data_IF_708871197112
#
_entry.id   IF_708871197112
#
_cell.length_a   1.000
_cell.length_b   1.000
_cell.length_c   1.000
_cell.angle_alpha   90.00
_cell.angle_beta   90.00
_cell.angle_gamma   90.00
#
_symmetry.space_group_name_H-M   'P 1'
#
loop_
_entity.id
_entity.type
_entity.pdbx_description
1 polymer ?
#
# COMPACT_ATOMS: atom_id res chain seq x y z
N UNK A 1 43.17 -5.23 -1.80
CA UNK A 1 41.60 -5.77 -2.88
C UNK A 1 41.00 -5.72 -1.97
N UNK A 2 40.22 -4.16 -2.86
CA UNK A 2 39.17 -3.57 -2.19
C UNK A 2 37.94 -4.26 -2.25
N UNK A 3 37.43 -4.99 -1.42
CA UNK A 3 36.14 -5.48 -1.08
C UNK A 3 34.78 -4.72 -0.92
N UNK A 4 34.19 -4.26 -1.95
CA UNK A 4 33.19 -3.58 -2.24
C UNK A 4 32.08 -3.72 -0.72
N UNK A 5 32.23 -2.91 -0.22
CA UNK A 5 30.92 -2.94 1.10
C UNK A 5 29.78 -2.83 0.26
N UNK A 6 29.34 -3.84 -0.18
CA UNK A 6 27.78 -3.34 -0.59
C UNK A 6 26.95 -3.13 0.53
N UNK A 7 26.68 -1.94 1.18
CA UNK A 7 25.54 -1.43 1.96
C UNK A 7 24.42 -1.89 1.15
N UNK A 8 24.10 -3.02 1.61
CA UNK A 8 22.59 -3.85 1.22
C UNK A 8 21.90 -2.82 2.62
N UNK A 9 21.75 -1.64 2.00
CA UNK A 9 20.76 -1.18 2.76
C UNK A 9 19.35 -1.43 2.49
N UNK A 10 19.00 -2.38 3.52
CA UNK A 10 17.78 -3.22 3.69
C UNK A 10 16.81 -2.14 3.95
N UNK A 11 16.59 -1.95 2.33
CA UNK A 11 15.56 -0.60 2.63
C UNK A 11 14.16 -1.88 2.89
N UNK A 12 13.34 -2.42 4.58
CA UNK A 12 12.87 -2.65 5.08
C UNK A 12 11.34 -2.57 3.90
N UNK A 13 10.43 -3.26 3.20
CA UNK A 13 9.02 -3.28 2.70
C UNK A 13 8.38 -2.50 4.29
N UNK A 14 7.46 -1.39 4.04
CA UNK A 14 7.04 -0.88 5.00
C UNK A 14 5.84 -1.98 4.84
N UNK A 15 5.16 -2.81 5.91
CA UNK A 15 4.59 -3.45 5.97
C UNK A 15 2.93 -3.06 7.27
N UNK A 16 2.41 -2.55 6.72
CA UNK A 16 0.81 -1.69 7.69
C UNK A 16 0.01 -2.98 7.70
N UNK A 17 -0.37 -3.41 8.95
CA UNK A 17 -1.33 -4.26 8.87
C UNK A 17 -2.97 -3.11 8.93
N UNK A 18 -3.52 -3.07 8.16
CA UNK A 18 -4.58 -2.38 8.24
C UNK A 18 -6.10 -3.17 8.99
N UNK A 19 -6.36 -2.63 9.94
CA UNK A 19 -7.76 -2.94 10.80
C UNK A 19 -8.77 -3.15 9.71
N UNK A 20 -8.88 -4.33 9.29
CA UNK A 20 -10.38 -4.14 8.18
C UNK A 20 -11.61 -4.17 8.87
N UNK A 21 -11.61 -4.06 10.37
CA UNK A 21 -12.51 -4.11 11.22
C UNK A 21 -12.32 -2.24 11.83
N UNK A 22 -11.57 -1.63 11.37
CA UNK A 22 -11.88 -0.39 11.61
C UNK A 22 -12.66 0.75 10.98
N UNK A 23 -12.94 2.05 10.90
CA UNK A 23 -14.56 2.18 10.34
C UNK A 23 -13.50 2.95 9.06
N UNK A 24 -12.07 3.23 8.73
CA UNK A 24 -11.98 3.93 7.43
C UNK A 24 -11.47 3.30 6.38
N UNK A 25 -11.37 3.95 5.71
CA UNK A 25 -11.86 3.60 4.03
C UNK A 25 -10.17 3.06 3.41
N UNK A 26 -9.97 1.90 3.02
CA UNK A 26 -8.99 1.25 2.51
C UNK A 26 -8.12 2.22 1.78
N UNK A 27 -8.63 2.95 1.16
CA UNK A 27 -8.24 4.31 -0.13
C UNK A 27 -6.95 5.34 1.32
N UNK A 28 -7.64 5.56 2.26
CA UNK A 28 -7.05 6.40 3.35
C UNK A 28 -6.04 5.32 3.75
N UNK A 29 -5.95 4.28 4.39
CA UNK A 29 -4.98 3.16 5.10
C UNK A 29 -3.84 3.19 3.77
N UNK A 30 -4.22 3.31 2.98
CA UNK A 30 -2.94 3.15 1.72
C UNK A 30 -2.05 4.79 2.10
N UNK A 31 -2.86 5.73 1.51
CA UNK A 31 -2.16 6.90 2.06
C UNK A 31 -1.66 7.12 3.48
N UNK A 32 -2.00 6.44 4.68
CA UNK A 32 -1.40 6.60 5.59
C UNK A 32 0.18 5.59 5.62
N UNK A 33 -0.41 4.40 4.83
CA UNK A 33 0.95 3.66 4.94
C UNK A 33 2.35 3.74 3.94
N UNK A 34 2.05 4.64 2.75
CA UNK A 34 2.57 5.42 1.77
C UNK A 34 3.00 6.61 2.83
N UNK A 35 2.55 7.84 3.43
CA UNK A 35 2.99 8.83 3.99
C UNK A 35 3.42 8.47 5.45
N UNK A 36 3.89 7.06 5.80
CA UNK A 36 4.06 6.52 7.08
C UNK A 36 5.76 6.34 6.30
N UNK A 37 5.81 5.75 5.08
CA UNK A 37 6.94 4.67 4.72
C UNK A 37 8.14 6.16 4.05
N UNK A 38 7.09 7.22 3.62
CA UNK A 38 7.93 8.44 3.25
C UNK A 38 8.73 9.09 4.50
N UNK A 39 7.73 8.84 5.64
CA UNK A 39 8.51 9.55 6.56
C UNK A 39 7.45 11.32 6.54
N UNK A 40 6.70 11.66 5.59
CA UNK A 40 6.05 12.72 5.49
C UNK A 40 7.37 13.68 4.36
N UNK A 41 8.29 13.08 3.95
CA UNK A 41 9.16 13.87 3.05
C UNK A 41 8.58 13.81 1.38
N UNK A 42 7.77 12.84 0.92
CA UNK A 42 7.15 12.25 -0.08
C UNK A 42 6.16 13.64 -0.43
N UNK A 43 6.44 14.38 -1.55
CA UNK A 43 4.97 15.00 -2.21
C UNK A 43 4.23 14.52 -3.30
N UNK A 44 3.15 13.60 -1.89
CA UNK A 44 2.76 12.14 -2.87
C UNK A 44 1.45 12.44 -3.42
N UNK A 45 0.86 13.11 -4.42
CA UNK A 45 0.07 13.26 -5.46
C UNK A 45 -1.58 12.52 -4.70
N UNK A 46 -2.74 12.98 -4.91
CA UNK A 46 -3.39 12.22 -4.26
C UNK A 46 -3.93 11.25 -5.09
N UNK A 47 -4.10 10.15 -4.07
CA UNK A 47 -4.25 8.52 -4.64
C UNK A 47 -5.37 8.58 -5.66
N UNK A 48 -6.10 9.63 -6.14
CA UNK A 48 -7.20 9.50 -7.06
C UNK A 48 -6.95 9.36 -8.41
N UNK A 49 -5.56 9.93 -8.46
CA UNK A 49 -5.10 10.18 -9.42
C UNK A 49 -4.20 9.11 -10.65
N UNK A 50 -4.16 7.96 -9.11
CA UNK A 50 -3.35 6.34 -9.34
C UNK A 50 -3.87 5.80 -9.71
N UNK A 51 -5.15 5.21 -8.60
CA UNK A 51 -6.04 4.32 -8.61
C UNK A 51 -7.54 4.76 -8.13
N UNK A 52 -8.04 4.05 -8.74
CA UNK A 52 -10.12 4.26 -8.52
C UNK A 52 -10.11 4.01 -6.74
N UNK A 53 -9.72 5.01 -6.04
CA UNK A 53 -10.56 4.61 -4.69
C UNK A 53 -11.36 4.33 -4.45
N UNK A 54 -12.51 4.43 -4.94
CA UNK A 54 -13.78 3.68 -4.77
C UNK A 54 -13.76 2.09 -5.41
N UNK A 55 -13.04 1.90 -6.43
CA UNK A 55 -12.86 0.41 -6.96
C UNK A 55 -12.03 -0.47 -5.86
N UNK A 56 -11.06 0.52 -4.96
CA UNK A 56 -10.41 0.14 -4.05
C UNK A 56 -11.03 -0.60 -3.02
N UNK A 57 -11.95 0.88 -2.55
CA UNK A 57 -12.37 0.33 -1.53
C UNK A 57 -13.55 -0.63 -1.90
N UNK A 58 -14.35 -0.78 -2.58
CA UNK A 58 -15.18 -1.68 -3.36
C UNK A 58 -14.56 -3.44 -2.87
N UNK A 59 -13.26 -3.21 -3.72
CA UNK A 59 -12.14 -4.47 -3.38
C UNK A 59 -12.18 -4.87 -2.44
N UNK A 60 -11.53 -4.30 -1.08
CA UNK A 60 -10.85 -4.55 -0.58
C UNK A 60 -11.76 -3.67 0.88
N UNK A 61 -12.11 -2.88 0.49
CA UNK A 61 -13.18 -2.67 2.13
C UNK A 61 -14.24 -3.82 2.89
N UNK A 62 -14.73 -2.70 3.56
CA UNK A 62 -15.95 -3.83 4.57
C UNK A 62 -16.79 -4.42 3.56
N UNK A 63 -16.90 -5.56 3.77
CA UNK A 63 -18.41 -6.16 4.59
C UNK A 63 -19.90 -5.58 4.06
N UNK A 64 -19.56 -5.29 2.55
CA UNK A 64 -20.94 -4.62 2.37
C UNK A 64 -21.79 -6.24 1.90
N UNK A 65 -23.01 -6.60 2.18
CA UNK A 65 -23.82 -7.67 2.16
C UNK A 65 -24.10 -7.72 0.86
N UNK A 66 -23.72 -8.35 0.22
CA UNK A 66 -23.87 -9.07 -0.75
C UNK A 66 -22.43 -8.71 -2.00
N UNK A 67 -21.44 -7.76 -1.22
CA UNK A 67 -20.49 -8.14 -2.58
C UNK A 67 -19.35 -9.41 -2.40
N UNK A 68 -18.81 -9.61 -3.54
CA UNK A 68 -18.18 -10.72 -3.94
C UNK A 68 -16.75 -10.59 -2.91
N UNK A 69 -16.74 -11.31 -1.76
CA UNK A 69 -15.48 -10.89 -1.21
C UNK A 69 -14.39 -11.40 -2.27
N UNK A 70 -13.32 -10.86 -2.55
CA UNK A 70 -12.09 -11.62 -3.62
C UNK A 70 -11.55 -11.96 -2.29
N UNK A 71 -11.55 -13.23 -1.83
CA UNK A 71 -11.12 -13.85 -0.99
C UNK A 71 -9.19 -14.24 -1.70
N UNK A 72 -8.36 -13.91 -1.35
CA UNK A 72 -7.05 -13.85 -2.03
C UNK A 72 -6.77 -13.10 -2.91
N UNK A 73 -7.20 -11.91 -2.75
CA UNK A 73 -7.08 -10.90 -3.88
C UNK A 73 -5.99 -10.38 -4.06
N UNK A 74 -5.14 -9.78 -4.41
CA UNK A 74 -3.84 -8.61 -4.03
C UNK A 74 -3.69 -8.03 -5.39
N UNK A 75 -3.50 -6.47 -4.83
CA UNK A 75 -3.84 -5.83 -6.05
C UNK A 75 -2.18 -4.88 -5.84
N UNK A 76 -2.12 -5.03 -6.73
CA UNK A 76 -0.38 -3.84 -6.91
C UNK A 76 -0.39 -2.89 -8.26
N UNK A 77 -0.22 -1.72 -7.26
CA UNK A 77 -0.34 -0.49 -8.19
C UNK A 77 1.02 0.34 -7.72
N UNK A 78 1.50 1.22 -8.83
CA UNK A 78 2.41 2.21 -8.56
C UNK A 78 2.40 3.65 -8.43
N UNK A 79 2.18 3.87 -7.39
CA UNK A 79 2.28 5.54 -6.93
C UNK A 79 3.52 6.37 -6.26
N UNK A 80 3.39 7.36 -7.27
CA UNK A 80 4.65 8.37 -7.07
C UNK A 80 5.84 7.24 -7.23
N UNK A 81 7.07 7.45 -6.29
CA UNK A 81 7.99 6.33 -6.42
C UNK A 81 7.89 5.18 -5.56
N UNK A 82 6.93 4.51 -5.47
CA UNK A 82 6.49 3.75 -4.68
C UNK A 82 5.47 2.85 -5.16
N UNK A 83 5.51 1.63 -4.56
CA UNK A 83 4.88 -0.07 -5.53
C UNK A 83 3.86 -0.15 -4.11
N UNK A 84 2.61 -0.02 -4.15
CA UNK A 84 1.40 0.14 -3.03
C UNK A 84 0.95 -1.38 -3.34
N UNK A 85 1.05 -3.09 -2.31
CA UNK A 85 0.31 -3.79 -2.80
C UNK A 85 -0.45 -4.02 -1.42
N UNK A 86 -1.62 -4.01 -2.03
CA UNK A 86 -3.04 -4.30 -1.11
C UNK A 86 -3.65 -5.76 -1.07
N UNK A 87 -3.86 -6.12 0.05
CA UNK A 87 -4.16 -7.76 0.05
C UNK A 87 -5.48 -7.71 0.82
N UNK A 88 -6.39 -8.58 0.50
CA UNK A 88 -7.96 -8.83 0.83
C UNK A 88 -8.01 -9.66 2.27
N UNK A 89 -6.42 -9.93 2.93
CA UNK A 89 -6.14 -10.14 4.26
C UNK A 89 -6.26 -8.85 4.97
N UNK A 90 -6.04 -7.25 4.86
CA UNK A 90 -6.03 -6.43 4.90
C UNK A 90 -4.48 -5.98 5.75
N UNK A 91 -3.65 -6.58 4.76
CA UNK A 91 -2.10 -6.22 4.92
C UNK A 91 -2.00 -5.47 3.61
N UNK A 92 -1.20 -4.29 3.90
CA UNK A 92 -0.35 -3.16 2.99
C UNK A 92 0.89 -3.27 3.06
N UNK A 93 1.38 -3.32 1.92
CA UNK A 93 3.01 -3.20 1.96
C UNK A 93 3.38 -2.13 0.93
N UNK A 94 4.13 -1.22 1.45
CA UNK A 94 4.66 -0.33 0.05
C UNK A 94 5.95 -0.61 0.58
N UNK A 95 6.85 -0.45 -0.86
CA UNK A 95 8.54 -0.43 -1.54
C UNK A 95 8.66 0.56 -2.33
N UNK A 96 9.75 0.91 -2.50
CA UNK A 96 10.12 1.89 -3.45
C UNK A 96 9.80 1.44 -4.79
N UNK A 97 9.22 2.05 -5.76
CA UNK A 97 9.49 1.45 -7.17
C UNK A 97 10.62 1.48 -8.01
N UNK A 98 11.48 2.03 -6.89
CA UNK A 98 12.93 2.05 -7.98
C UNK A 98 14.30 1.64 -7.72
N UNK A 99 14.22 0.11 -7.33
CA UNK A 99 15.04 -0.84 -7.39
C UNK A 99 14.59 -2.00 -6.90
#
# INVERSE_FOLDING_TARGET
MTSDTRTRTEYEPTRVWYDCERTEPVSEAVAAAVDKHARGDADLPPLTDHVDTDALDTLFGRDTPGAPRVSGASLEFDYADFVVTVESVGRIEVRDAGR
#
